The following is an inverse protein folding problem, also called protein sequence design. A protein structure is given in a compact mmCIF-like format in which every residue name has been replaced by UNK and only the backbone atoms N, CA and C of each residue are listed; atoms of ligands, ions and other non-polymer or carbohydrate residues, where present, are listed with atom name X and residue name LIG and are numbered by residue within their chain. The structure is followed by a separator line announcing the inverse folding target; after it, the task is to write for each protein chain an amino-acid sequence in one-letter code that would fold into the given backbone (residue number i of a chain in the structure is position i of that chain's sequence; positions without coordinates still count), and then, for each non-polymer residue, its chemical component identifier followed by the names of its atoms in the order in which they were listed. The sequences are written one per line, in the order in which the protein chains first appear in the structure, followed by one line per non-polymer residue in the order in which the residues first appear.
data_IF_102584452527
#
_entry.id   IF_102584452527
#
_cell.length_a   1.000
_cell.length_b   1.000
_cell.length_c   1.000
_cell.angle_alpha   90.00
_cell.angle_beta   90.00
_cell.angle_gamma   90.00
#
_symmetry.space_group_name_H-M   'P 1'
#
loop_
_entity.id
_entity.type
_entity.pdbx_description
1 polymer ?
#
# COMPACT_ATOMS: atom_id res chain seq x y z
N UNK A 1 22.62 -12.60 -2.63
CA UNK A 1 21.55 -11.78 -3.28
C UNK A 1 20.68 -11.26 -3.00
N UNK A 2 20.73 -9.63 -3.07
CA UNK A 2 20.32 -9.25 -2.36
C UNK A 2 18.61 -9.26 -2.88
N UNK A 3 17.88 -9.34 -1.95
CA UNK A 3 16.25 -9.33 -1.79
C UNK A 3 15.68 -8.05 -2.93
N UNK A 4 16.22 -6.95 -2.83
CA UNK A 4 15.97 -5.96 -3.60
C UNK A 4 16.34 -5.92 -4.75
N UNK A 5 17.22 -6.68 -5.24
CA UNK A 5 17.72 -6.41 -6.73
C UNK A 5 16.84 -7.83 -7.40
N UNK A 6 15.86 -8.59 -6.70
CA UNK A 6 15.10 -8.80 -7.56
C UNK A 6 13.62 -8.68 -7.49
N UNK A 7 13.65 -7.58 -7.25
CA UNK A 7 12.23 -7.04 -7.02
C UNK A 7 11.72 -5.89 -8.28
N UNK A 8 11.14 -6.09 -8.94
CA UNK A 8 11.10 -5.22 -10.09
C UNK A 8 9.45 -4.70 -9.87
N UNK A 9 9.38 -2.78 -9.77
CA UNK A 9 8.56 -2.36 -9.86
C UNK A 9 7.95 -2.38 -10.68
N UNK A 10 6.24 -2.49 -10.68
CA UNK A 10 5.27 -2.68 -12.06
C UNK A 10 5.04 -1.24 -12.88
N UNK A 11 5.58 -1.28 -13.63
CA UNK A 11 5.17 -0.34 -14.65
C UNK A 11 3.95 0.58 -14.15
N UNK A 12 2.76 0.06 -13.92
CA UNK A 12 1.95 0.61 -13.64
C UNK A 12 1.50 1.29 -12.14
N UNK A 13 2.46 1.26 -11.38
CA UNK A 13 2.08 1.50 -9.84
C UNK A 13 2.52 2.72 -10.01
N UNK A 14 1.64 2.84 -9.16
CA UNK A 14 1.85 4.95 -7.95
C UNK A 14 2.83 4.71 -6.98
N UNK A 15 4.03 5.15 -7.32
CA UNK A 15 5.20 4.81 -5.94
C UNK A 15 5.14 6.53 -5.59
N UNK A 16 4.93 6.53 -4.29
CA UNK A 16 5.45 7.42 -3.27
C UNK A 16 5.76 7.27 -2.34
N UNK A 17 6.21 8.08 -1.26
CA UNK A 17 7.07 8.33 -0.26
C UNK A 17 5.75 8.57 1.18
N UNK A 18 5.63 7.60 2.12
CA UNK A 18 4.96 8.18 3.00
C UNK A 18 4.77 9.31 3.48
N UNK A 19 5.60 10.31 3.94
CA UNK A 19 5.61 11.44 4.48
C UNK A 19 6.74 12.09 4.25
N UNK A 20 6.79 13.38 3.77
CA UNK A 20 7.83 14.14 3.19
C UNK A 20 8.80 14.26 4.41
N UNK A 21 9.87 15.38 3.96
CA UNK A 21 10.92 15.86 5.06
C UNK A 21 11.30 15.01 5.96
N UNK A 22 11.21 13.19 5.98
CA UNK A 22 12.17 12.78 7.30
C UNK A 22 13.46 12.29 6.66
N UNK A 23 13.42 12.01 5.59
CA UNK A 23 14.75 11.45 5.08
C UNK A 23 14.92 11.49 3.46
N UNK A 24 15.91 11.46 2.74
CA UNK A 24 15.57 11.14 1.32
C UNK A 24 15.04 9.90 0.85
N UNK A 25 14.17 9.74 -0.10
CA UNK A 25 13.95 9.05 -0.55
C UNK A 25 14.12 9.12 -2.29
N UNK A 26 14.39 8.10 -3.00
CA UNK A 26 14.25 7.97 -4.28
C UNK A 26 12.56 8.60 -4.94
N UNK A 27 11.57 9.59 -4.47
CA UNK A 27 10.78 9.49 -4.64
C UNK A 27 10.03 11.09 -5.06
N UNK A 28 9.13 11.64 -5.59
CA UNK A 28 9.05 13.50 -5.49
C UNK A 28 7.74 13.22 -5.16
N UNK A 29 6.77 12.46 -4.47
CA UNK A 29 5.35 12.50 -4.16
C UNK A 29 5.63 11.68 -2.66
N UNK A 30 4.48 12.53 -2.07
CA UNK A 30 4.12 12.01 -0.37
C UNK A 30 3.26 11.99 -0.34
N UNK A 31 2.29 10.95 0.39
CA UNK A 31 1.14 10.91 0.84
C UNK A 31 0.91 12.42 1.99
N UNK A 32 1.70 11.85 2.97
CA UNK A 32 1.59 13.20 3.85
C UNK A 32 2.83 13.91 3.77
N UNK A 33 2.31 15.30 4.02
CA UNK A 33 3.19 16.38 4.24
C UNK A 33 4.20 15.91 5.71
N UNK A 34 4.91 17.41 5.63
CA UNK A 34 5.93 16.87 6.66
C UNK A 34 5.32 17.33 8.46
N UNK A 35 4.52 17.53 8.03
CA UNK A 35 4.06 17.99 9.33
C UNK A 35 2.43 17.41 9.32
N UNK A 36 2.85 16.52 10.28
CA UNK A 36 1.37 15.31 10.80
C UNK A 36 1.18 15.55 12.30
N UNK A 37 0.40 15.57 12.86
CA UNK A 37 -0.36 15.38 13.92
C UNK A 37 -0.30 14.13 14.43
N UNK A 38 0.93 13.30 15.05
CA UNK A 38 0.81 11.57 15.22
C UNK A 38 -0.49 11.08 16.04
N UNK A 39 -0.87 11.88 16.14
CA UNK A 39 -1.83 11.61 17.12
C UNK A 39 -4.01 12.05 16.45
N UNK A 40 -3.51 12.61 15.13
CA UNK A 40 -4.81 12.60 15.22
C UNK A 40 -4.90 11.70 13.81
N UNK A 41 -5.84 10.38 14.68
CA UNK A 41 -5.86 9.62 13.49
C UNK A 41 -6.80 9.75 12.65
N UNK A 42 -7.97 10.34 12.83
CA UNK A 42 -9.04 10.94 11.61
C UNK A 42 -8.55 11.68 10.52
N UNK A 43 -7.41 12.59 11.11
CA UNK A 43 -7.30 13.39 9.64
C UNK A 43 -6.47 12.65 9.02
N UNK A 44 -5.35 11.17 9.27
CA UNK A 44 -4.80 10.41 8.99
C UNK A 44 -5.45 9.80 7.65
N UNK A 45 -6.58 9.03 8.28
CA UNK A 45 -7.54 8.39 7.52
C UNK A 45 -7.96 9.29 6.15
N UNK A 46 -8.29 10.17 6.71
CA UNK A 46 -8.86 11.49 5.73
C UNK A 46 -7.83 11.83 4.51
N UNK A 47 -7.04 12.13 4.77
CA UNK A 47 -5.10 12.23 3.44
C UNK A 47 -5.42 10.64 3.29
N UNK A 48 -5.14 9.97 3.70
CA UNK A 48 -5.61 8.83 2.82
C UNK A 48 -6.28 8.49 1.86
N UNK A 49 -7.51 9.12 2.48
CA UNK A 49 -8.74 8.08 1.23
C UNK A 49 -8.22 9.25 0.35
N UNK A 50 -8.04 10.63 0.83
CA UNK A 50 -8.39 11.29 -0.47
C UNK A 50 -7.00 11.21 -1.36
N UNK A 51 -5.72 10.63 -0.63
CA UNK A 51 -4.82 10.52 -1.81
C UNK A 51 -5.22 9.31 -2.57
N UNK A 52 -5.33 8.02 -2.22
CA UNK A 52 -6.20 6.90 -2.64
C UNK A 52 -7.13 7.07 -3.56
N UNK A 53 -8.33 7.74 -3.45
CA UNK A 53 -9.40 8.05 -4.36
C UNK A 53 -8.42 9.19 -5.52
N UNK A 54 -7.86 10.12 -5.29
CA UNK A 54 -7.18 10.67 -6.77
C UNK A 54 -5.98 10.17 -7.39
N UNK A 55 -5.15 9.58 -6.42
CA UNK A 55 -4.24 8.81 -7.29
C UNK A 55 -4.26 7.45 -7.78
N UNK A 56 -4.81 6.55 -7.28
CA UNK A 56 -4.94 5.26 -7.46
C UNK A 56 -6.05 4.80 -8.07
N UNK A 57 -7.01 5.25 -7.20
CA UNK A 57 -8.62 4.58 -7.42
C UNK A 57 -8.99 3.97 -6.53
N UNK A 58 -10.18 3.09 -6.96
CA UNK A 58 -10.86 1.65 -6.05
C UNK A 58 -10.56 0.73 -7.01
N UNK A 59 -9.85 -0.43 -7.06
CA UNK A 59 -9.80 -1.41 -7.51
C UNK A 59 -11.31 -2.15 -7.23
N UNK A 60 -11.61 -2.41 -6.34
CA UNK A 60 -12.78 -2.97 -6.49
C UNK A 60 -14.22 -2.04 -5.98
N UNK A 61 -14.72 -1.32 -7.35
CA UNK A 61 -16.08 -0.45 -7.06
C UNK A 61 -16.81 -0.27 -5.96
N UNK A 62 -17.25 -1.95 -6.44
CA UNK A 62 -18.59 -1.68 -5.10
C UNK A 62 -18.47 -2.70 -4.04
N UNK A 63 -16.81 -2.35 -3.18
CA UNK A 63 -16.35 -2.91 -1.89
C UNK A 63 -16.84 -3.04 -1.50
N UNK A 64 -17.61 -1.82 -0.35
CA UNK A 64 -18.43 -1.33 0.25
C UNK A 64 -19.53 -1.97 0.08
N UNK A 65 -20.47 -2.12 -1.06
CA UNK A 65 -21.69 -2.86 -1.03
C UNK A 65 -21.97 -4.09 -0.58
N UNK A 66 -20.67 -4.70 -0.92
CA UNK A 66 -20.68 -6.54 -1.20
C UNK A 66 -21.08 -6.58 0.15
N UNK A 67 -21.26 -5.57 1.46
CA UNK A 67 -21.60 -5.82 2.65
C UNK A 67 -23.37 -5.66 2.99
N UNK A 68 -23.87 -5.23 1.73
CA UNK A 68 -25.15 -5.41 1.96
C UNK A 68 -25.83 -6.36 1.80
N UNK A 69 -27.12 -6.45 1.61
CA UNK A 69 -27.64 -7.90 1.80
C UNK A 69 -27.51 -8.51 -0.03
N UNK A 70 -27.96 -7.34 -0.74
CA UNK A 70 -28.21 -7.86 -2.12
C UNK A 70 -27.27 -7.21 -3.39
N UNK A 71 -25.98 -7.06 -2.76
CA UNK A 71 -24.93 -6.29 -4.08
C UNK A 71 -24.16 -6.67 -4.25
N UNK A 72 -23.89 -8.43 -4.04
CA UNK A 72 -22.38 -8.96 -5.13
C UNK A 72 -22.71 -8.93 -6.03
N UNK A 73 -23.76 -8.76 -6.61
CA UNK A 73 -23.68 -8.97 -8.37
C UNK A 73 -23.11 -7.79 -8.58
N UNK A 74 -23.24 -6.50 -8.09
CA UNK A 74 -22.60 -5.19 -8.58
C UNK A 74 -21.11 -5.16 -8.18
N UNK A 75 -20.55 -6.14 -7.53
CA UNK A 75 -18.90 -5.76 -7.42
C UNK A 75 -18.05 -5.99 -8.97
N UNK A 76 -17.57 -4.97 -9.26
CA UNK A 76 -16.71 -5.12 -10.32
C UNK A 76 -15.54 -4.17 -10.08
N UNK A 77 -14.53 -4.99 -10.38
CA UNK A 77 -13.02 -4.11 -10.47
C UNK A 77 -12.68 -2.90 -11.51
N UNK A 78 -12.41 -2.35 -11.07
CA UNK A 78 -12.37 -0.59 -11.96
C UNK A 78 -11.21 -1.28 -13.43
N UNK A 79 -11.32 -0.20 -14.34
CA UNK A 79 -10.06 -0.71 -14.74
C UNK A 79 -8.86 0.53 -14.75
N UNK A 80 -8.05 -0.37 -14.57
CA UNK A 80 -6.79 0.71 -14.49
C UNK A 80 -6.49 0.86 -13.46
N UNK A 81 -6.28 -0.42 -12.95
CA UNK A 81 -6.06 -0.88 -11.77
C UNK A 81 -3.99 -0.43 -11.54
N UNK A 82 -3.58 0.52 -10.01
CA UNK A 82 -2.21 0.71 -10.27
C UNK A 82 -2.06 0.05 -8.53
N UNK A 83 -0.86 -0.62 -8.54
CA UNK A 83 -0.31 -0.88 -7.43
C UNK A 83 -0.13 0.14 -7.09
N UNK A 84 0.01 0.06 -5.09
CA UNK A 84 0.35 1.17 -4.71
C UNK A 84 1.70 0.59 -3.77
N UNK A 85 3.09 1.76 -4.11
CA UNK A 85 4.30 1.52 -3.81
C UNK A 85 4.85 2.73 -2.23
N UNK A 86 4.99 1.86 -1.42
CA UNK A 86 5.07 3.44 -0.62
C UNK A 86 6.77 2.63 -0.02
N UNK A 87 7.55 4.24 0.08
CA UNK A 87 8.58 4.07 0.79
C UNK A 87 8.09 4.68 1.76
N UNK A 88 8.42 3.81 3.25
CA UNK A 88 7.77 4.36 4.67
C UNK A 88 8.92 4.58 5.36
N UNK A 89 8.52 5.48 6.41
CA UNK A 89 9.74 6.06 7.40
C UNK A 89 9.07 5.65 8.90
N UNK A 90 9.32 6.18 9.89
CA UNK A 90 9.16 5.22 11.01
C UNK A 90 7.83 6.29 11.73
N UNK A 91 6.53 6.40 10.56
CA UNK A 91 5.33 7.48 11.41
C UNK A 91 4.35 5.67 11.45
N UNK A 92 4.16 4.99 12.55
CA UNK A 92 3.55 3.51 12.58
C UNK A 92 2.24 4.12 12.02
N UNK A 93 1.23 5.05 12.82
CA UNK A 93 0.21 5.54 12.68
C UNK A 93 -0.22 5.71 11.15
N UNK A 94 0.60 6.41 10.23
CA UNK A 94 0.62 6.60 9.07
C UNK A 94 0.65 5.68 8.55
N UNK A 95 1.38 4.56 8.52
CA UNK A 95 1.63 3.03 7.74
C UNK A 95 0.02 2.39 8.17
N UNK A 96 -0.03 2.57 9.15
CA UNK A 96 -1.58 1.55 9.37
C UNK A 96 -3.12 2.41 8.67
N UNK A 97 -2.69 3.75 8.34
CA UNK A 97 -3.99 4.64 7.78
C UNK A 97 -3.87 3.92 6.52
N UNK A 98 -2.43 3.89 5.77
CA UNK A 98 -2.42 3.23 4.66
C UNK A 98 -2.89 2.33 4.26
N UNK A 99 -2.59 1.32 5.07
CA UNK A 99 -3.05 -0.76 4.77
C UNK A 99 -4.17 -0.51 4.86
N UNK A 100 -5.05 0.49 6.17
CA UNK A 100 -6.59 0.44 5.89
C UNK A 100 -7.13 1.09 4.82
N UNK A 101 -6.95 1.76 4.40
CA UNK A 101 -7.68 2.70 3.26
C UNK A 101 -7.04 1.45 2.08
N UNK A 102 -5.71 0.77 1.76
CA UNK A 102 -5.89 0.00 0.31
C UNK A 102 -6.55 -1.49 0.65
N UNK A 103 -7.14 -2.03 2.22
CA UNK A 103 -7.57 -2.87 1.91
C UNK A 103 -8.93 -2.39 1.68
N UNK A 104 -9.27 -1.35 2.10
CA UNK A 104 -10.89 -1.10 1.40
C UNK A 104 -11.36 -0.57 0.69
N UNK A 105 -10.13 -0.61 -0.14
CA UNK A 105 -10.74 -0.53 -1.81
C UNK A 105 -9.92 -1.58 -2.52
N UNK A 106 -9.43 -2.29 -2.21
CA UNK A 106 -8.94 -3.37 -3.06
C UNK A 106 -7.36 -3.40 -3.59
N UNK A 107 -6.66 -2.60 -3.15
CA UNK A 107 -5.75 -2.05 -3.64
C UNK A 107 -3.89 -3.07 -3.17
N UNK A 108 -3.29 -3.52 -4.25
CA UNK A 108 -2.42 -4.00 -3.93
C UNK A 108 -1.40 -3.41 -3.40
N UNK A 109 -0.69 -3.60 -2.18
CA UNK A 109 0.29 -2.70 -1.72
C UNK A 109 1.66 -3.09 -1.23
N UNK A 110 2.51 -2.66 -1.59
CA UNK A 110 3.77 -2.90 -1.04
C UNK A 110 5.06 -1.76 0.23
N UNK A 111 5.09 -2.54 0.42
CA UNK A 111 6.00 -1.19 1.38
C UNK A 111 7.70 -1.56 1.01
N UNK A 112 8.45 -0.10 0.93
CA UNK A 112 9.61 -0.16 0.86
C UNK A 112 10.44 0.15 2.16
N UNK A 113 10.91 -0.61 2.73
CA UNK A 113 11.74 -0.25 4.31
C UNK A 113 13.70 -0.13 3.86
N UNK A 114 13.64 1.09 4.55
CA UNK A 114 14.98 1.54 4.35
C UNK A 114 15.92 0.20 5.15
N UNK A 115 17.24 -0.17 4.70
CA UNK A 115 17.81 -1.42 5.03
C UNK A 115 19.19 -0.79 5.14
N UNK A 116 19.41 -0.45 6.85
CA UNK A 116 20.60 0.44 6.85
C UNK A 116 21.67 -0.15 6.57
N UNK A 117 21.98 -1.84 6.50
CA UNK A 117 22.91 -2.53 6.60
C UNK A 117 23.16 -2.64 5.10
N UNK A 118 22.29 -2.66 3.82
CA UNK A 118 22.91 -2.53 2.57
C UNK A 118 23.21 -0.89 1.85
N UNK A 119 22.03 -0.32 2.53
CA UNK A 119 21.79 1.23 2.30
C UNK A 119 20.87 1.36 1.22
N UNK A 120 19.73 0.34 1.18
CA UNK A 120 18.94 0.02 0.23
C UNK A 120 17.88 -0.17 0.64
N UNK A 121 16.71 -0.14 0.11
CA UNK A 121 15.21 -0.72 0.21
C UNK A 121 14.86 -1.88 -0.11
N UNK A 122 14.26 -2.30 1.31
CA UNK A 122 13.76 -3.82 0.67
C UNK A 122 12.03 -3.50 0.53
N UNK A 123 11.65 -4.80 -0.53
CA UNK A 123 9.94 -4.41 -0.40
C UNK A 123 9.32 -5.41 0.29
N UNK A 124 8.00 -5.38 1.44
CA UNK A 124 7.16 -6.08 1.50
C UNK A 124 6.02 -6.22 1.16
N UNK A 125 5.76 -6.94 0.39
CA UNK A 125 3.84 -7.34 0.00
C UNK A 125 2.99 -7.28 1.03
N UNK A 126 2.52 -6.29 1.15
CA UNK A 126 0.92 -6.54 2.41
C UNK A 126 -0.02 -6.85 1.83
N UNK A 127 -0.34 -6.33 0.69
CA UNK A 127 -1.45 -7.01 0.04
C UNK A 127 -1.44 -7.23 -1.66
N UNK A 128 -1.47 -8.30 -1.87
CA UNK A 128 -1.00 -8.91 -3.13
C UNK A 128 -2.46 -8.97 -4.19
N UNK A 129 -2.09 -9.68 -5.20
CA UNK A 129 -3.16 -9.19 -6.09
C UNK A 129 -4.08 -9.96 -5.98
N UNK A 130 -5.32 -9.98 -6.64
CA UNK A 130 -6.57 -10.38 -6.19
C UNK A 130 -6.47 -11.70 -6.15
N UNK A 131 -5.58 -12.34 -6.47
CA UNK A 131 -5.72 -14.12 -6.87
C UNK A 131 -4.63 -15.01 -5.95
N UNK A 132 -4.09 -14.07 -4.75
CA UNK A 132 -3.69 -14.37 -3.98
C UNK A 132 -3.90 -14.11 -2.53
N UNK A 133 -5.40 -13.51 -2.37
CA UNK A 133 -6.03 -12.96 -1.37
C UNK A 133 -6.45 -13.80 -0.48
N UNK A 134 -6.28 -15.17 -0.71
CA UNK A 134 -6.69 -16.33 -0.13
C UNK A 134 -5.22 -17.28 0.59
N UNK A 135 -4.14 -16.87 -0.27
CA UNK A 135 -2.90 -17.51 0.30
C UNK A 135 -1.86 -16.98 0.92
N UNK A 136 -1.34 -17.26 1.83
CA UNK A 136 -0.77 -16.55 2.91
C UNK A 136 0.44 -15.79 2.16
N UNK A 137 1.14 -14.88 2.82
CA UNK A 137 1.78 -14.14 1.96
C UNK A 137 3.34 -14.60 2.02
N UNK A 138 3.46 -15.23 3.05
CA UNK A 138 5.05 -15.64 3.54
C UNK A 138 4.66 -17.37 3.32
N UNK A 139 3.60 -17.94 2.73
CA UNK A 139 3.98 -19.21 2.65
C UNK A 139 5.21 -20.12 2.50
N UNK A 140 5.92 -20.31 3.53
CA UNK A 140 6.94 -20.86 3.34
C UNK A 140 6.79 -21.74 2.84
N UNK A 141 7.79 -21.98 2.28
CA UNK A 141 8.45 -23.55 2.44
C UNK A 141 9.26 -24.00 3.42
N UNK A 142 8.82 -23.58 4.38
CA UNK A 142 9.24 -24.30 5.06
C UNK A 142 8.57 -25.33 5.50
N UNK A 143 8.14 -25.85 4.95
CA UNK A 143 8.13 -27.29 5.33
C UNK A 143 9.00 -27.99 4.88
N UNK A 144 9.52 -27.68 4.72
CA UNK A 144 10.41 -28.42 4.57
C UNK A 144 10.56 -29.11 5.12
N UNK A 145 10.70 -28.87 5.84
CA UNK A 145 11.72 -29.15 7.00
C UNK A 145 11.91 -29.79 7.49
#
# INVERSE_FOLDING_TARGET
MDMATKYSIPENAVVVGLCAGRHDMPVGEFIFPAEVDPTDFRAMSRTVDAFLDNRVGTHLSNYGTRFNDNEYADIEVTTGNHPLIVYVTGLTACVAAVIRGCVYRGIELTLMHYDRTTGGYLPQVVIGSMGNWCKPIYDSPRKEG
#
